data_IF_837915485756
#
_entry.id   IF_837915485756
#
_cell.length_a   1.000
_cell.length_b   1.000
_cell.length_c   1.000
_cell.angle_alpha   90.00
_cell.angle_beta   90.00
_cell.angle_gamma   90.00
#
_symmetry.space_group_name_H-M   'P 1'
#
loop_
_entity.id
_entity.type
_entity.pdbx_description
1 polymer ?
#
# COMPACT_ATOMS: atom_id res chain seq x y z
N UNK A 1 13.85 -5.86 -10.44
CA UNK A 1 13.75 -4.56 -9.36
C UNK A 1 12.86 -3.24 -9.83
N UNK A 2 13.31 -2.45 -10.67
CA UNK A 2 13.30 -1.60 -11.54
C UNK A 2 11.70 -0.89 -11.32
N UNK A 3 10.91 -1.81 -11.44
CA UNK A 3 9.00 -1.57 -11.69
C UNK A 3 8.79 -1.44 -10.55
N UNK A 4 8.88 -2.16 -9.29
CA UNK A 4 8.55 -1.99 -8.21
C UNK A 4 9.03 -0.62 -6.99
N UNK A 5 10.34 -0.80 -7.60
CA UNK A 5 10.80 0.63 -7.27
C UNK A 5 10.38 2.07 -7.64
N UNK A 6 10.09 2.14 -8.92
CA UNK A 6 8.87 2.75 -9.48
C UNK A 6 7.85 3.22 -9.34
N UNK A 7 7.22 1.97 -8.80
CA UNK A 7 5.92 2.21 -8.12
C UNK A 7 6.40 2.55 -6.62
N UNK A 8 6.86 2.53 -5.85
CA UNK A 8 7.40 3.11 -4.38
C UNK A 8 7.93 4.37 -4.58
N UNK A 9 8.12 4.78 -5.62
CA UNK A 9 8.23 6.66 -6.24
C UNK A 9 7.30 7.45 -6.22
N UNK A 10 6.04 6.32 -7.12
CA UNK A 10 5.14 7.32 -7.45
C UNK A 10 4.17 7.68 -6.49
N UNK A 11 4.18 6.74 -5.33
CA UNK A 11 3.38 6.69 -4.47
C UNK A 11 3.95 7.66 -3.02
N UNK A 12 2.29 8.33 -3.22
CA UNK A 12 2.59 9.52 -2.25
C UNK A 12 2.95 9.28 -0.78
N UNK A 13 3.70 9.53 0.14
CA UNK A 13 4.57 9.22 1.35
C UNK A 13 4.38 10.54 1.97
N UNK A 14 4.26 11.83 1.51
CA UNK A 14 4.06 12.67 2.45
C UNK A 14 3.35 12.85 4.33
N UNK A 15 2.48 11.87 4.33
CA UNK A 15 1.58 11.68 5.58
C UNK A 15 2.97 10.35 6.30
N UNK A 16 3.94 9.80 5.89
CA UNK A 16 5.17 8.77 6.47
C UNK A 16 5.86 9.86 7.51
N UNK A 17 6.29 11.00 6.42
CA UNK A 17 7.59 12.14 7.08
C UNK A 17 6.76 12.55 8.09
N UNK A 18 5.27 13.02 8.06
CA UNK A 18 4.42 13.53 9.42
C UNK A 18 4.66 13.14 10.17
N UNK A 19 4.38 11.53 10.47
CA UNK A 19 4.23 10.90 11.55
C UNK A 19 5.73 9.84 12.21
N UNK A 20 6.38 10.85 11.46
CA UNK A 20 8.12 10.52 11.94
C UNK A 20 8.28 9.33 11.45
N UNK A 21 7.81 7.98 10.33
CA UNK A 21 8.38 7.11 9.71
C UNK A 21 9.41 7.36 9.08
N UNK A 22 10.30 8.21 9.03
CA UNK A 22 11.18 8.40 7.72
C UNK A 22 12.36 7.43 7.56
N UNK A 23 12.77 6.05 8.06
CA UNK A 23 13.05 5.52 7.82
C UNK A 23 12.59 4.38 7.55
N UNK A 24 11.66 4.59 6.62
CA UNK A 24 11.11 3.96 5.88
C UNK A 24 11.18 2.83 4.56
N UNK A 25 12.71 2.59 4.42
CA UNK A 25 13.12 1.65 3.74
C UNK A 25 12.29 0.44 3.53
N UNK A 26 12.10 -0.12 1.97
CA UNK A 26 11.27 -1.32 2.12
C UNK A 26 12.01 -2.36 2.29
N UNK A 27 11.81 -3.19 2.57
CA UNK A 27 12.57 -4.72 2.77
C UNK A 27 12.13 -5.64 1.97
N UNK A 28 13.10 -5.95 1.18
CA UNK A 28 13.18 -6.96 0.01
C UNK A 28 13.89 -8.70 0.45
N UNK A 29 12.83 -9.37 0.74
CA UNK A 29 13.25 -11.15 0.69
C UNK A 29 12.82 -11.63 -0.79
N UNK A 30 14.13 -12.18 -1.53
CA UNK A 30 14.04 -12.65 -2.50
C UNK A 30 14.37 -14.10 -2.30
N UNK A 31 13.46 -14.88 -2.66
CA UNK A 31 13.59 -16.65 -2.98
C UNK A 31 13.68 -16.74 -3.83
N UNK A 32 14.36 -17.78 -4.98
CA UNK A 32 15.19 -18.17 -6.18
C UNK A 32 14.60 -19.40 -5.96
N UNK A 33 13.68 -19.95 -6.72
CA UNK A 33 13.45 -21.67 -6.77
C UNK A 33 13.77 -22.63 -7.85
N UNK A 34 13.96 -21.42 -8.81
CA UNK A 34 14.40 -22.45 -10.04
C UNK A 34 14.98 -21.03 -11.22
N UNK A 35 15.45 -21.74 -12.27
CA UNK A 35 15.93 -20.60 -13.37
C UNK A 35 14.88 -19.81 -13.98
N UNK A 36 13.30 -20.37 -13.41
CA UNK A 36 12.52 -19.70 -14.64
C UNK A 36 11.51 -19.24 -12.87
N UNK A 37 11.50 -19.23 -11.90
CA UNK A 37 10.63 -18.79 -10.61
C UNK A 37 11.48 -18.31 -9.73
N UNK A 38 10.99 -17.57 -8.86
CA UNK A 38 11.44 -16.75 -7.93
C UNK A 38 10.12 -15.80 -7.09
N UNK A 39 9.90 -16.04 -6.21
CA UNK A 39 9.68 -15.65 -4.73
C UNK A 39 9.93 -14.30 -4.49
N UNK A 40 9.06 -13.18 -4.36
CA UNK A 40 9.77 -11.66 -3.69
C UNK A 40 8.86 -11.40 -2.74
N UNK A 41 9.24 -11.10 -1.65
CA UNK A 41 8.36 -10.77 -1.27
C UNK A 41 8.82 -9.29 0.16
N UNK A 42 8.01 -8.26 -0.12
CA UNK A 42 8.14 -6.92 0.05
C UNK A 42 7.80 -6.15 1.18
N UNK A 43 8.14 -6.06 2.04
CA UNK A 43 7.55 -5.33 2.91
C UNK A 43 7.47 -3.79 2.85
N UNK A 44 6.65 -2.76 3.52
CA UNK A 44 6.66 -1.36 3.27
C UNK A 44 6.10 -1.20 4.68
N UNK A 45 6.45 0.41 4.84
CA UNK A 45 5.31 0.51 6.44
C UNK A 45 4.31 1.53 5.34
N UNK A 46 2.97 1.26 6.00
CA UNK A 46 2.03 2.45 5.26
C UNK A 46 1.37 3.19 6.45
N UNK A 47 1.07 4.69 6.19
CA UNK A 47 0.05 5.65 7.13
C UNK A 47 -1.04 5.88 6.31
N UNK A 48 -1.98 5.97 7.17
CA UNK A 48 -3.71 6.80 6.78
C UNK A 48 -3.72 7.80 7.63
N UNK A 49 -4.56 8.75 6.81
CA UNK A 49 -5.24 9.40 7.72
C UNK A 49 -6.86 8.92 8.30
N UNK A 50 -6.88 9.12 9.48
CA UNK A 50 -7.58 8.70 10.46
C UNK A 50 -8.26 9.88 10.41
N UNK A 51 -9.84 9.81 9.67
CA UNK A 51 -11.25 10.60 9.38
C UNK A 51 -11.62 10.76 10.49
N UNK A 52 -12.21 11.66 11.18
CA UNK A 52 -13.59 11.56 12.12
C UNK A 52 -14.58 12.23 11.63
N UNK A 53 -15.78 12.13 12.01
CA UNK A 53 -17.25 12.78 11.59
C UNK A 53 -17.79 13.01 13.01
N UNK A 54 -18.65 14.26 13.68
CA UNK A 54 -19.12 14.44 14.84
C UNK A 54 -20.46 13.53 14.62
N UNK A 55 -20.68 12.80 15.60
CA UNK A 55 -21.77 12.17 16.27
C UNK A 55 -22.13 11.82 17.44
N UNK A 56 -23.24 12.00 18.05
CA UNK A 56 -23.65 12.32 19.55
C UNK A 56 -23.72 11.15 20.13
N UNK A 57 -23.48 10.18 19.67
CA UNK A 57 -23.46 8.77 19.67
C UNK A 57 -21.75 7.70 20.02
N UNK A 58 -21.04 8.49 19.10
CA UNK A 58 -19.72 8.29 18.90
C UNK A 58 -18.63 7.87 20.05
N UNK A 59 -17.78 7.30 19.98
CA UNK A 59 -16.90 6.69 21.27
C UNK A 59 -15.98 7.42 21.46
N UNK A 60 -15.62 8.80 20.62
CA UNK A 60 -14.28 9.43 21.15
C UNK A 60 -14.59 10.76 21.38
N UNK A 61 -14.24 11.20 22.38
CA UNK A 61 -15.29 12.69 23.25
C UNK A 61 -14.04 13.23 22.96
N UNK A 62 -13.95 14.19 22.39
CA UNK A 62 -12.88 15.41 22.05
C UNK A 62 -13.64 17.04 22.12
N UNK A 63 -12.78 17.67 22.77
CA UNK A 63 -13.70 19.36 22.29
C UNK A 63 -15.02 19.69 23.01
N UNK A 64 -15.22 18.65 23.46
CA UNK A 64 -16.99 19.16 24.04
C UNK A 64 -17.50 18.32 23.43
N UNK A 65 -17.36 17.62 22.61
CA UNK A 65 -18.31 16.80 21.39
C UNK A 65 -17.58 15.13 21.47
N UNK A 66 -18.66 14.34 20.58
CA UNK A 66 -18.86 12.98 20.53
C UNK A 66 -18.22 12.77 18.89
N UNK A 67 -17.50 12.35 18.65
CA UNK A 67 -17.05 11.82 17.42
C UNK A 67 -16.85 10.18 17.25
N UNK A 68 -17.07 9.93 15.72
CA UNK A 68 -16.99 8.31 15.58
C UNK A 68 -15.84 8.43 13.86
N UNK A 69 -14.90 7.00 14.40
CA UNK A 69 -13.82 7.16 13.13
C UNK A 69 -14.62 6.96 11.57
N UNK A 70 -14.55 7.98 10.82
CA UNK A 70 -15.00 7.51 9.21
C UNK A 70 -14.53 5.86 9.02
N UNK A 71 -14.87 5.39 8.41
CA UNK A 71 -14.11 3.59 7.50
C UNK A 71 -13.70 3.96 6.74
N UNK A 72 -12.26 4.18 6.04
CA UNK A 72 -11.99 4.80 4.52
C UNK A 72 -12.45 3.03 3.81
N UNK A 73 -12.91 4.35 2.92
CA UNK A 73 -13.09 2.74 1.31
C UNK A 73 -11.63 2.51 0.89
N UNK A 74 -11.84 1.10 1.23
CA UNK A 74 -10.43 0.20 0.62
C UNK A 74 -10.44 -0.39 -0.22
N UNK A 75 -9.22 0.28 -1.29
CA UNK A 75 -9.78 0.01 -3.11
C UNK A 75 -8.93 -1.16 -3.35
N UNK A 76 -8.95 -2.30 -3.21
CA UNK A 76 -8.28 -3.68 -3.39
C UNK A 76 -7.68 -3.81 -4.63
N UNK A 77 -6.41 -3.47 -5.10
CA UNK A 77 -5.75 -3.94 -6.85
C UNK A 77 -5.96 -5.43 -6.79
N UNK A 78 -6.77 -5.59 -7.31
CA UNK A 78 -6.84 -7.28 -7.70
C UNK A 78 -6.18 -8.21 -8.75
N UNK A 79 -5.81 -6.78 -9.13
CA UNK A 79 -5.22 -7.44 -11.17
C UNK A 79 -4.15 -6.06 -11.30
N UNK A 80 -2.64 -6.22 -12.07
CA UNK A 80 -2.06 -5.38 -12.09
C UNK A 80 -1.30 -6.35 -13.56
N UNK A 81 -1.30 -4.95 -14.93
CA UNK A 81 -0.42 -5.87 -15.98
C UNK A 81 0.67 -5.38 -16.11
N UNK A 82 2.14 -6.21 -16.16
CA UNK A 82 3.36 -5.93 -16.16
C UNK A 82 3.78 -6.40 -17.69
N UNK A 83 4.27 -5.07 -18.60
CA UNK A 83 5.49 -5.57 -19.31
C UNK A 83 6.78 -5.59 -19.60
N UNK A 84 7.11 -6.77 -20.10
CA UNK A 84 8.15 -6.84 -19.43
C UNK A 84 9.05 -6.48 -20.94
N UNK A 85 10.18 -6.47 -21.35
CA UNK A 85 10.36 -5.36 -22.87
C UNK A 85 10.61 -6.86 -24.04
N UNK A 86 9.83 -7.83 -24.20
CA UNK A 86 9.30 -7.35 -25.37
C UNK A 86 7.84 -7.51 -25.88
N UNK A 87 7.49 -7.24 -26.86
CA UNK A 87 6.50 -6.58 -27.47
C UNK A 87 4.72 -7.09 -27.05
N UNK A 88 5.11 -8.76 -25.90
CA UNK A 88 3.85 -9.37 -25.74
C UNK A 88 3.34 -9.45 -24.31
N UNK A 89 4.56 -8.57 -23.92
CA UNK A 89 3.53 -9.01 -22.18
C UNK A 89 3.90 -10.18 -21.47
N UNK A 90 3.63 -10.18 -20.17
CA UNK A 90 3.05 -11.78 -19.62
C UNK A 90 1.93 -11.19 -18.66
N UNK A 91 0.94 -12.31 -18.68
CA UNK A 91 -0.51 -11.89 -18.11
C UNK A 91 -0.49 -12.60 -16.55
N UNK A 92 -0.75 -11.56 -15.09
CA UNK A 92 -0.47 -11.93 -14.01
C UNK A 92 -1.50 -11.79 -13.59
N UNK A 93 -2.17 -13.37 -13.68
CA UNK A 93 -3.62 -13.27 -12.95
C UNK A 93 -4.70 -14.38 -13.55
N UNK A 94 -5.39 -15.24 -13.29
CA UNK A 94 -6.64 -15.62 -13.87
C UNK A 94 -7.75 -15.08 -13.03
N UNK A 95 -8.78 -15.26 -14.10
CA UNK A 95 -10.34 -15.29 -13.62
C UNK A 95 -11.11 -16.37 -13.01
N UNK A 96 -11.11 -15.51 -11.83
CA UNK A 96 -12.22 -16.54 -11.00
C UNK A 96 -13.62 -15.65 -11.05
#
# INVERSE_FOLDING_TARGET
MSLLAAWLDEADRELLDEVGLTEAEPDWDVSVEDEETATIVLTVPMAEELVIREDENGAIPWQGKRWSLVNPEVWIAITANIYGVDETGAPVGGNE
#
